data_IF_264074002865
#
_entry.id   IF_264074002865
#
_cell.length_a   1.000
_cell.length_b   1.000
_cell.length_c   1.000
_cell.angle_alpha   90.00
_cell.angle_beta   90.00
_cell.angle_gamma   90.00
#
_symmetry.space_group_name_H-M   'P 1'
#
loop_
_entity.id
_entity.type
_entity.pdbx_description
1 polymer ?
#
# COMPACT_ATOMS: atom_id res chain seq x y z
N UNK A 1 36.17 -10.12 -4.08
CA UNK A 1 34.57 -9.83 -4.42
C UNK A 1 33.97 -8.72 -4.09
N UNK A 2 34.18 -8.15 -3.23
CA UNK A 2 33.33 -7.17 -2.07
C UNK A 2 33.83 -6.35 -2.89
N UNK A 3 35.27 -5.60 -2.68
CA UNK A 3 35.83 -4.59 -3.62
C UNK A 3 35.26 -3.98 -5.22
N UNK A 4 35.05 -4.85 -6.15
CA UNK A 4 34.46 -5.45 -7.32
C UNK A 4 32.92 -5.28 -7.07
N UNK A 5 32.09 -5.45 -6.05
CA UNK A 5 30.75 -4.83 -6.07
C UNK A 5 30.85 -3.51 -5.91
N UNK A 6 31.43 -3.20 -4.95
CA UNK A 6 31.25 -1.75 -4.45
C UNK A 6 31.56 -0.64 -5.43
N UNK A 7 32.92 -1.17 -6.37
CA UNK A 7 33.04 -0.69 -7.60
C UNK A 7 31.85 -0.54 -8.59
N UNK A 8 31.34 -1.56 -8.96
CA UNK A 8 30.24 -1.59 -9.72
C UNK A 8 29.36 -0.65 -9.24
N UNK A 9 28.52 -0.81 -8.02
CA UNK A 9 27.59 0.03 -7.17
C UNK A 9 28.05 1.39 -7.47
N UNK A 10 29.14 1.73 -6.70
CA UNK A 10 29.23 3.09 -7.27
C UNK A 10 29.60 4.06 -8.74
N UNK A 11 30.54 3.35 -9.12
CA UNK A 11 29.93 3.75 -10.94
C UNK A 11 28.32 3.67 -11.40
N UNK A 12 27.22 3.33 -10.66
CA UNK A 12 25.83 3.37 -11.16
C UNK A 12 25.56 4.36 -10.67
N UNK A 13 26.17 4.94 -8.97
CA UNK A 13 25.89 5.86 -8.36
C UNK A 13 26.35 7.15 -8.80
N UNK A 14 27.50 7.09 -9.31
CA UNK A 14 28.06 8.27 -9.84
C UNK A 14 27.31 8.86 -10.95
N UNK A 15 26.32 8.16 -11.78
CA UNK A 15 25.58 8.75 -12.70
C UNK A 15 24.11 9.65 -11.86
N UNK A 16 24.01 9.64 -10.51
CA UNK A 16 22.75 10.01 -10.03
C UNK A 16 23.27 11.03 -8.95
N UNK A 17 23.48 12.31 -10.35
CA UNK A 17 23.47 13.87 -9.39
C UNK A 17 22.92 14.25 -7.89
N UNK A 18 21.41 13.81 -7.72
CA UNK A 18 21.19 13.77 -6.62
C UNK A 18 21.31 13.32 -5.00
N UNK A 19 22.30 12.39 -5.42
CA UNK A 19 22.63 11.15 -4.01
C UNK A 19 24.11 11.68 -3.89
N UNK A 20 24.63 12.05 -2.89
CA UNK A 20 26.04 11.91 -2.07
C UNK A 20 26.55 10.96 -1.55
N UNK A 21 27.61 10.25 -1.67
CA UNK A 21 28.15 8.81 -1.20
C UNK A 21 29.16 9.67 -0.11
N UNK A 22 28.30 9.48 1.24
CA UNK A 22 28.59 9.71 2.38
C UNK A 22 29.91 8.76 2.95
N UNK A 23 29.56 7.24 2.65
CA UNK A 23 30.69 6.21 3.07
C UNK A 23 30.71 4.80 2.96
N UNK A 24 31.66 4.63 2.28
CA UNK A 24 31.68 2.84 1.98
C UNK A 24 32.53 2.01 2.42
N UNK A 25 32.60 0.88 3.15
CA UNK A 25 32.40 0.08 4.32
C UNK A 25 32.69 -1.31 3.59
N UNK A 26 33.11 -2.03 4.21
CA UNK A 26 33.14 -3.59 4.30
C UNK A 26 33.02 -4.06 5.85
N UNK A 27 32.69 -3.07 6.89
CA UNK A 27 32.24 -3.93 8.37
C UNK A 27 30.64 -3.71 8.67
N UNK A 28 30.37 -4.40 9.08
CA UNK A 28 28.49 -4.06 9.81
C UNK A 28 28.99 -3.16 10.96
N UNK A 29 29.98 -3.17 11.26
CA UNK A 29 30.48 -2.42 12.91
C UNK A 29 29.66 -0.48 12.53
N UNK A 30 30.16 -0.61 11.02
CA UNK A 30 30.35 0.97 10.52
C UNK A 30 28.48 1.43 10.14
N UNK A 31 27.68 0.50 10.35
CA UNK A 31 26.10 0.38 10.10
C UNK A 31 25.61 0.99 11.54
N UNK A 32 26.40 0.73 12.77
CA UNK A 32 26.14 0.74 13.86
C UNK A 32 26.20 2.18 14.42
N UNK A 33 27.24 2.60 13.94
CA UNK A 33 27.28 4.25 14.05
C UNK A 33 26.17 5.26 13.06
N UNK A 34 25.93 4.89 12.29
CA UNK A 34 24.74 5.02 11.24
C UNK A 34 23.21 5.25 11.91
N UNK A 35 23.64 4.32 13.07
CA UNK A 35 22.03 4.48 13.79
C UNK A 35 22.14 5.14 14.63
N UNK A 36 23.07 6.01 15.31
CA UNK A 36 23.69 6.70 16.51
C UNK A 36 23.43 7.99 16.17
N UNK A 37 23.82 8.61 14.70
CA UNK A 37 23.48 9.63 14.56
C UNK A 37 22.08 10.46 13.58
N UNK A 38 21.36 9.83 13.45
CA UNK A 38 19.80 9.75 13.43
C UNK A 38 19.84 10.56 12.08
N UNK A 39 20.84 10.65 11.40
CA UNK A 39 20.71 11.37 9.81
C UNK A 39 19.94 10.34 9.10
N UNK A 40 19.18 11.29 7.77
CA UNK A 40 18.22 10.25 6.85
C UNK A 40 19.51 9.51 5.57
N UNK A 41 20.06 8.19 6.10
CA UNK A 41 20.50 7.58 5.26
C UNK A 41 20.11 6.24 4.32
N UNK A 42 20.05 6.37 3.46
CA UNK A 42 20.06 5.02 2.55
C UNK A 42 21.51 4.56 2.52
N UNK A 43 21.20 3.38 2.92
CA UNK A 43 22.50 1.97 2.84
C UNK A 43 22.02 1.09 1.98
N UNK A 44 22.65 0.85 1.14
CA UNK A 44 23.07 -0.37 0.15
C UNK A 44 23.60 -1.42 0.86
N UNK A 45 23.08 -2.63 1.09
CA UNK A 45 23.97 -3.58 1.96
C UNK A 45 23.76 -4.71 1.26
N UNK A 46 25.00 -5.48 1.16
CA UNK A 46 25.14 -6.96 0.33
C UNK A 46 26.27 -6.83 -0.87
N UNK A 47 26.16 -8.06 -1.68
CA UNK A 47 25.77 -9.72 -1.02
C UNK A 47 26.47 -10.19 -0.41
N UNK A 48 27.67 -9.91 0.19
CA UNK A 48 28.43 -10.83 1.06
C UNK A 48 28.23 -11.48 2.64
N UNK A 49 27.22 -10.22 2.64
CA UNK A 49 26.72 -10.59 4.33
C UNK A 49 25.48 -11.41 4.29
N UNK A 50 25.84 -12.34 5.68
CA UNK A 50 24.65 -13.14 5.25
C UNK A 50 23.31 -12.48 6.11
N UNK A 51 21.60 -12.63 6.07
CA UNK A 51 20.35 -12.19 6.14
C UNK A 51 20.63 -12.34 7.79
N UNK A 52 21.02 -13.35 8.52
CA UNK A 52 20.83 -13.35 9.99
C UNK A 52 21.50 -12.27 10.60
N UNK A 53 22.88 -12.11 10.13
CA UNK A 53 23.75 -10.87 10.54
C UNK A 53 22.97 -9.75 10.47
N UNK A 54 22.67 -9.45 9.52
CA UNK A 54 22.06 -8.00 9.60
C UNK A 54 20.63 -8.27 10.00
N UNK A 55 20.15 -9.06 10.16
CA UNK A 55 19.16 -9.31 11.21
C UNK A 55 19.00 -8.57 12.83
N UNK A 56 20.25 -10.10 13.31
CA UNK A 56 20.38 -9.51 14.86
C UNK A 56 20.78 -8.11 14.86
N UNK A 57 21.76 -7.11 14.17
CA UNK A 57 21.62 -5.65 14.11
C UNK A 57 20.79 -4.36 14.01
N UNK A 58 19.54 -4.85 13.01
CA UNK A 58 18.16 -4.55 13.11
C UNK A 58 17.31 -5.15 14.33
N UNK A 59 17.34 -5.90 14.94
CA UNK A 59 16.47 -6.12 16.02
C UNK A 59 17.02 -5.05 17.26
N UNK A 60 18.55 -4.59 17.27
CA UNK A 60 18.93 -4.22 18.64
C UNK A 60 18.70 -2.67 18.01
N UNK A 61 18.26 -2.05 17.03
CA UNK A 61 18.01 -0.64 16.61
C UNK A 61 16.35 -0.21 15.73
N UNK A 62 15.91 -1.07 15.98
CA UNK A 62 14.51 -1.12 15.61
C UNK A 62 13.71 0.35 15.88
N UNK A 63 14.26 1.12 16.42
CA UNK A 63 13.51 2.57 16.70
C UNK A 63 14.38 3.19 15.78
N UNK A 64 15.41 3.04 15.57
CA UNK A 64 16.23 3.69 14.26
C UNK A 64 16.53 3.89 12.96
N UNK A 65 15.39 3.04 12.28
CA UNK A 65 15.36 2.57 11.09
C UNK A 65 13.97 3.55 10.62
N UNK A 66 13.52 4.28 11.39
CA UNK A 66 13.05 5.77 11.22
C UNK A 66 13.55 6.39 10.17
N UNK A 67 15.27 6.73 10.23
CA UNK A 67 16.18 7.10 9.84
C UNK A 67 16.93 6.39 8.33
N UNK A 68 17.08 5.54 9.34
CA UNK A 68 17.52 4.48 7.85
C UNK A 68 16.99 3.68 7.31
N UNK A 69 17.08 3.66 5.65
CA UNK A 69 16.40 3.03 5.27
C UNK A 69 17.90 1.83 4.15
N UNK A 70 17.10 0.67 4.02
CA UNK A 70 18.34 -0.46 3.41
C UNK A 70 17.66 -1.06 2.22
N UNK A 71 18.88 -0.77 1.67
CA UNK A 71 18.45 -1.79 0.10
C UNK A 71 19.13 -3.05 0.17
N UNK A 72 18.53 -4.02 0.43
CA UNK A 72 19.46 -5.36 0.30
C UNK A 72 19.88 -5.76 -0.86
N UNK A 73 21.09 -5.56 -0.85
CA UNK A 73 21.79 -6.79 -2.24
C UNK A 73 21.96 -8.07 -1.95
N UNK A 74 21.41 -9.02 -3.10
CA UNK A 74 21.49 -10.41 -2.69
C UNK A 74 22.13 -11.05 -3.85
N UNK A 75 22.61 -12.46 -3.96
CA UNK A 75 23.19 -12.58 -4.79
C UNK A 75 22.14 -13.75 -5.86
N UNK A 76 20.87 -14.50 -5.17
CA UNK A 76 19.83 -15.18 -5.40
C UNK A 76 18.53 -14.51 -4.60
N UNK A 77 17.55 -14.41 -5.16
CA UNK A 77 16.50 -13.81 -4.39
C UNK A 77 15.55 -15.44 -3.92
N UNK A 78 14.85 -15.05 -3.30
CA UNK A 78 13.48 -16.45 -2.64
C UNK A 78 12.95 -15.73 -1.83
N UNK A 79 11.73 -16.54 -1.73
CA UNK A 79 10.21 -16.06 -0.94
C UNK A 79 10.90 -16.26 0.09
N UNK A 80 11.58 -16.76 1.17
CA UNK A 80 11.46 -16.60 2.57
C UNK A 80 12.62 -15.55 2.39
N UNK A 81 13.56 -15.14 1.96
CA UNK A 81 14.53 -13.87 1.91
C UNK A 81 13.63 -12.49 1.91
N UNK A 82 12.51 -12.48 1.25
CA UNK A 82 11.52 -11.61 0.57
C UNK A 82 10.64 -11.55 1.68
N UNK A 83 10.22 -12.66 2.55
CA UNK A 83 9.16 -12.11 3.47
C UNK A 83 9.83 -11.61 4.76
N UNK A 84 11.39 -12.40 5.12
CA UNK A 84 12.18 -12.03 5.90
C UNK A 84 12.19 -10.05 5.85
N UNK A 85 12.50 -9.82 4.73
CA UNK A 85 13.13 -8.61 4.20
C UNK A 85 12.02 -7.71 4.87
N UNK A 86 10.65 -7.71 4.74
CA UNK A 86 9.50 -7.04 5.12
C UNK A 86 9.52 -7.23 6.75
N UNK A 87 9.66 -8.50 7.02
CA UNK A 87 9.47 -8.58 8.45
C UNK A 87 10.59 -7.63 9.09
N UNK A 88 11.79 -7.40 8.41
CA UNK A 88 12.82 -6.58 9.73
C UNK A 88 12.57 -5.30 8.89
N UNK A 89 11.94 -4.63 8.19
CA UNK A 89 11.52 -3.53 7.77
C UNK A 89 12.64 -2.78 6.92
N UNK A 90 13.14 -3.81 6.14
CA UNK A 90 13.96 -3.80 5.04
C UNK A 90 13.24 -2.90 3.77
N UNK A 91 13.77 -2.09 2.94
CA UNK A 91 12.97 -1.17 2.19
C UNK A 91 12.84 -1.57 0.88
N UNK A 92 13.99 -2.69 0.60
CA UNK A 92 13.68 -3.36 -0.92
C UNK A 92 14.98 -4.36 -1.26
N UNK A 93 14.74 -4.73 -2.32
CA UNK A 93 16.06 -5.95 -2.01
C UNK A 93 15.92 -6.32 -3.76
N UNK A 94 17.32 -6.44 -4.12
CA UNK A 94 17.69 -5.89 -5.23
C UNK A 94 19.14 -7.42 -5.73
N UNK A 95 18.57 -7.94 -7.03
CA UNK A 95 19.35 -9.07 -7.24
C UNK A 95 20.56 -8.75 -8.11
N UNK A 96 21.56 -9.39 -7.93
CA UNK A 96 23.10 -9.66 -8.70
C UNK A 96 22.75 -9.81 -10.10
N UNK A 97 22.53 -10.10 -11.18
CA UNK A 97 22.91 -8.61 -11.85
C UNK A 97 21.58 -8.08 -11.79
N UNK A 98 21.35 -6.78 -11.15
CA UNK A 98 20.36 -5.58 -11.69
C UNK A 98 21.33 -4.19 -12.41
N UNK A 99 20.46 -3.55 -12.65
CA UNK A 99 20.45 -2.53 -14.29
C UNK A 99 20.43 -1.17 -13.21
N UNK A 100 21.26 -0.06 -13.78
CA UNK A 100 20.29 1.19 -13.15
C UNK A 100 19.59 1.51 -13.01
N UNK A 101 18.27 1.15 -14.26
CA UNK A 101 17.25 1.88 -13.54
C UNK A 101 16.32 0.78 -12.12
N UNK A 102 16.59 -0.42 -11.98
CA UNK A 102 16.22 -1.16 -10.97
C UNK A 102 17.18 -0.31 -9.51
N UNK A 103 18.19 0.13 -9.62
CA UNK A 103 18.65 0.44 -8.08
C UNK A 103 17.74 2.22 -8.68
N UNK A 104 17.77 2.87 -9.69
CA UNK A 104 17.37 4.03 -9.46
C UNK A 104 15.78 4.24 -8.92
N UNK A 105 15.03 3.17 -9.16
CA UNK A 105 13.70 3.25 -8.77
C UNK A 105 13.72 2.89 -7.54
N UNK A 106 14.42 1.64 -6.85
CA UNK A 106 14.64 1.49 -5.56
C UNK A 106 15.05 2.86 -5.00
N UNK A 107 16.22 3.14 -5.03
CA UNK A 107 16.44 4.85 -4.61
C UNK A 107 15.47 5.70 -4.17
N UNK A 108 14.46 6.05 -5.30
CA UNK A 108 13.65 7.10 -5.33
C UNK A 108 12.43 6.08 -4.47
N UNK A 109 11.96 5.17 -4.50
CA UNK A 109 11.25 4.58 -3.62
C UNK A 109 11.48 4.91 -2.00
N UNK A 110 12.73 5.15 -1.92
CA UNK A 110 13.21 5.04 -0.31
C UNK A 110 13.24 6.86 -0.22
N UNK A 111 13.90 7.92 -1.10
CA UNK A 111 13.67 9.39 -0.84
C UNK A 111 12.23 9.68 -0.63
N UNK A 112 11.26 9.27 -1.46
CA UNK A 112 10.18 9.80 -1.12
C UNK A 112 9.73 9.32 0.51
N UNK A 113 10.11 8.05 1.08
CA UNK A 113 9.49 7.74 2.42
C UNK A 113 10.15 8.69 2.88
N UNK A 114 11.81 8.88 2.45
CA UNK A 114 12.03 10.29 3.64
C UNK A 114 11.74 11.61 3.39
N UNK A 115 11.02 11.89 2.52
CA UNK A 115 10.49 13.58 2.36
C UNK A 115 9.15 12.93 3.27
N UNK A 116 8.50 12.20 2.83
CA UNK A 116 7.09 11.97 4.00
C UNK A 116 7.77 12.37 5.70
N UNK A 117 8.42 11.41 6.05
CA UNK A 117 8.52 11.34 7.33
C UNK A 117 9.29 12.92 7.81
N UNK A 118 10.46 13.69 6.76
CA UNK A 118 10.90 15.50 6.77
C UNK A 118 9.26 16.07 7.21
N UNK A 119 8.36 15.69 6.25
CA UNK A 119 7.02 16.32 6.02
C UNK A 119 6.62 16.24 7.95
N UNK A 120 6.76 15.45 8.53
CA UNK A 120 6.00 15.26 9.71
C UNK A 120 6.86 15.75 11.07
N UNK A 121 8.50 16.03 10.71
CA UNK A 121 9.05 16.10 11.80
C UNK A 121 9.55 17.81 11.93
N UNK A 122 9.36 18.47 10.70
CA UNK A 122 10.05 20.02 10.59
C UNK A 122 8.86 20.92 11.17
N UNK A 123 8.20 21.29 11.47
CA UNK A 123 7.03 22.13 12.60
C UNK A 123 7.48 23.41 11.98
N UNK A 124 7.68 23.22 10.63
CA UNK A 124 8.09 24.96 10.45
C UNK A 124 7.02 25.41 9.48
N UNK A 125 6.51 26.77 9.99
CA UNK A 125 5.28 27.39 9.50
C UNK A 125 5.52 27.70 7.91
N UNK A 126 4.76 27.12 6.91
CA UNK A 126 4.93 27.43 6.31
C UNK A 126 3.99 28.72 6.33
N UNK A 127 4.32 29.93 5.37
CA UNK A 127 3.93 31.03 5.57
C UNK A 127 2.37 30.30 4.45
N UNK A 128 1.55 31.24 4.95
CA UNK A 128 -0.14 30.66 4.68
C UNK A 128 -0.44 30.65 3.38
N UNK A 129 0.09 29.96 2.85
CA UNK A 129 -0.33 28.67 1.65
C UNK A 129 -1.58 28.31 2.47
N UNK A 130 -2.77 28.48 2.34
CA UNK A 130 -3.63 27.52 3.12
C UNK A 130 -3.59 25.56 2.77
N UNK A 131 -3.02 25.28 3.86
CA UNK A 131 -3.01 23.88 3.56
C UNK A 131 -3.88 23.07 2.82
N UNK A 132 -3.60 23.01 1.09
CA UNK A 132 -3.89 21.98 -0.07
C UNK A 132 -4.11 20.73 1.06
N UNK A 133 -5.54 20.41 1.98
CA UNK A 133 -6.04 19.63 2.48
C UNK A 133 -4.84 18.41 1.53
N UNK A 134 -4.18 17.33 1.82
CA UNK A 134 -3.50 15.80 0.94
C UNK A 134 -4.92 15.49 1.95
N UNK A 135 -6.05 15.08 0.85
CA UNK A 135 -6.85 14.33 1.34
C UNK A 135 -6.84 13.23 1.80
N UNK A 136 -7.21 11.93 2.29
CA UNK A 136 -7.01 10.47 2.77
C UNK A 136 -6.65 10.04 1.49
N UNK A 137 -5.83 9.17 1.86
CA UNK A 137 -5.22 8.29 0.38
C UNK A 137 -6.23 7.30 0.33
N UNK A 138 -6.54 7.02 -0.65
CA UNK A 138 -7.71 5.85 -1.15
C UNK A 138 -6.69 4.50 -1.73
N UNK A 139 -6.89 3.86 -0.81
CA UNK A 139 -6.59 2.20 -1.36
C UNK A 139 -8.38 1.66 -1.62
N UNK A 140 -8.13 1.07 -2.92
CA UNK A 140 -8.71 0.17 -3.53
C UNK A 140 -8.87 -1.23 -4.02
N UNK A 141 -9.30 -2.26 -3.43
CA UNK A 141 -9.27 -3.48 -3.38
C UNK A 141 -10.31 -3.71 -4.44
N UNK A 142 -9.29 -4.84 -5.85
CA UNK A 142 -10.38 -4.83 -6.82
C UNK A 142 -9.83 -6.60 -7.03
N UNK A 143 -10.90 -7.25 -8.09
CA UNK A 143 -10.70 -7.99 -9.18
C UNK A 143 -11.58 -8.63 -9.79
N UNK A 144 -11.60 -8.98 -11.22
CA UNK A 144 -12.82 -9.90 -11.90
C UNK A 144 -13.43 -10.72 -11.67
N UNK A 145 -13.10 -11.50 -10.70
CA UNK A 145 -13.35 -13.02 -10.03
C UNK A 145 -13.50 -12.84 -8.53
N UNK A 146 -15.10 -13.56 -8.19
CA UNK A 146 -15.32 -13.54 -7.05
C UNK A 146 -14.38 -14.58 -5.91
N UNK A 147 -14.19 -14.44 -4.96
CA UNK A 147 -14.14 -15.38 -3.83
C UNK A 147 -12.26 -15.40 -3.99
N UNK A 148 -11.65 -14.37 -4.29
CA UNK A 148 -10.25 -14.25 -4.59
C UNK A 148 -10.03 -13.68 -3.17
N UNK A 149 -10.71 -13.50 -2.44
CA UNK A 149 -10.47 -12.32 -1.00
C UNK A 149 -10.14 -11.00 -1.02
N UNK A 150 -11.31 -10.33 -1.92
CA UNK A 150 -10.87 -9.05 -1.66
C UNK A 150 -11.21 -8.46 -0.50
N UNK A 151 -12.81 -8.87 0.09
CA UNK A 151 -13.36 -8.12 1.12
C UNK A 151 -11.93 -8.76 2.48
N UNK A 152 -11.80 -9.65 2.27
CA UNK A 152 -10.56 -10.34 3.12
C UNK A 152 -9.11 -9.16 3.57
N UNK A 153 -8.49 -9.15 2.42
CA UNK A 153 -7.49 -8.07 2.47
C UNK A 153 -8.01 -7.04 2.69
N UNK A 154 -9.09 -6.04 2.25
CA UNK A 154 -9.59 -5.03 2.57
C UNK A 154 -9.84 -5.46 3.97
N UNK A 155 -10.48 -5.47 4.98
CA UNK A 155 -10.64 -5.47 6.46
C UNK A 155 -9.16 -5.76 7.02
N UNK A 156 -8.31 -6.40 6.52
CA UNK A 156 -7.21 -7.00 7.29
C UNK A 156 -6.22 -6.03 7.16
N UNK A 157 -6.08 -5.20 5.90
CA UNK A 157 -5.16 -4.02 5.65
C UNK A 157 -5.72 -2.93 6.10
N UNK A 158 -7.27 -2.49 6.54
CA UNK A 158 -8.04 -1.15 7.05
C UNK A 158 -7.00 -1.77 9.04
N UNK A 159 -7.29 -2.65 9.04
CA UNK A 159 -7.14 -2.80 10.75
C UNK A 159 -5.69 -2.40 10.90
N UNK A 160 -4.96 -2.70 9.94
CA UNK A 160 -3.59 -2.93 10.10
C UNK A 160 -2.79 -1.60 10.15
N UNK A 161 -3.30 -1.03 9.01
CA UNK A 161 -3.60 0.66 8.86
C UNK A 161 -3.63 1.71 10.35
N UNK A 162 -5.08 0.81 10.77
CA UNK A 162 -5.29 1.54 12.56
C UNK A 162 -4.41 1.01 12.85
N UNK A 163 -3.93 -0.27 13.24
CA UNK A 163 -3.56 -0.77 14.47
C UNK A 163 -1.86 -0.49 14.55
N UNK A 164 -1.01 -0.78 13.91
CA UNK A 164 0.16 -1.08 13.29
C UNK A 164 0.80 0.50 13.09
N UNK A 165 -0.25 1.27 11.89
CA UNK A 165 0.16 2.73 11.53
C UNK A 165 -0.05 3.75 12.25
N UNK A 166 -0.91 3.35 13.30
CA UNK A 166 -1.95 4.60 13.91
C UNK A 166 -2.78 5.43 13.34
N UNK A 167 -3.02 4.92 12.72
CA UNK A 167 -3.55 5.88 10.95
C UNK A 167 -5.35 5.91 11.90
N UNK A 168 -6.00 7.40 11.06
CA UNK A 168 -7.12 7.09 11.12
C UNK A 168 -8.03 6.09 9.87
N UNK A 169 -8.56 5.41 9.56
CA UNK A 169 -9.24 4.31 8.59
C UNK A 169 -10.34 4.51 8.37
N UNK A 170 -11.03 4.93 7.37
CA UNK A 170 -12.30 4.61 6.70
C UNK A 170 -12.16 3.31 5.79
N UNK A 171 -13.16 1.82 5.85
CA UNK A 171 -13.15 1.03 5.10
C UNK A 171 -14.95 1.12 4.62
N UNK A 172 -14.86 1.53 3.56
CA UNK A 172 -15.82 1.44 2.62
C UNK A 172 -16.11 0.95 1.61
N UNK A 173 -17.18 0.04 2.18
CA UNK A 173 -17.86 -1.01 1.59
C UNK A 173 -18.59 -0.83 0.09
N UNK A 174 -18.25 -0.96 -1.29
CA UNK A 174 -18.89 -0.32 -2.53
C UNK A 174 -19.23 -1.77 -3.07
N UNK A 175 -19.85 -2.95 -2.51
CA UNK A 175 -20.44 -4.02 -2.77
C UNK A 175 -22.25 -4.13 -2.34
N UNK A 176 -22.56 -2.96 -2.76
CA UNK A 176 -24.06 -2.75 -2.45
C UNK A 176 -24.96 -3.83 -2.17
N UNK A 177 -24.85 -4.92 -3.36
CA UNK A 177 -25.96 -5.79 -3.21
C UNK A 177 -25.65 -7.17 -2.34
N UNK A 178 -23.95 -7.12 -1.77
CA UNK A 178 -23.45 -8.49 -1.45
C UNK A 178 -22.30 -8.49 -0.39
N UNK A 179 -22.23 -7.26 0.13
CA UNK A 179 -21.37 -6.53 1.18
C UNK A 179 -21.37 -7.26 2.33
N UNK A 180 -19.91 -7.91 2.40
CA UNK A 180 -20.05 -8.61 3.58
C UNK A 180 -19.32 -7.87 4.58
N UNK A 181 -18.41 -7.02 4.55
CA UNK A 181 -17.37 -6.75 4.88
C UNK A 181 -17.70 -6.19 6.65
N UNK A 182 -18.85 -6.15 7.15
CA UNK A 182 -20.09 -5.75 8.61
C UNK A 182 -20.03 -6.89 9.43
N UNK A 183 -20.20 -8.13 8.43
CA UNK A 183 -20.51 -9.51 8.96
C UNK A 183 -19.03 -10.01 9.64
N UNK A 184 -17.77 -9.76 8.47
CA UNK A 184 -16.67 -10.25 8.39
C UNK A 184 -15.80 -9.95 9.56
N UNK A 185 -16.42 -8.11 9.66
CA UNK A 185 -15.46 -7.53 11.22
C UNK A 185 -16.48 -7.70 12.52
N UNK A 186 -17.77 -8.85 12.28
CA UNK A 186 -18.63 -9.11 13.73
C UNK A 186 -19.33 -7.82 13.83
N UNK A 187 -19.33 -6.74 12.91
CA UNK A 187 -20.16 -5.82 13.30
C UNK A 187 -22.12 -5.93 13.60
N UNK A 188 -22.55 -5.10 14.60
CA UNK A 188 -24.00 -4.90 14.21
C UNK A 188 -24.38 -3.25 13.94
N UNK A 189 -24.06 -3.08 12.36
CA UNK A 189 -24.31 -1.86 12.18
C UNK A 189 -25.67 -1.15 12.07
N UNK A 190 -25.32 -0.13 13.17
CA UNK A 190 -27.39 0.54 13.19
C UNK A 190 -27.85 1.39 11.71
N UNK A 191 -26.77 2.21 11.13
CA UNK A 191 -26.77 2.61 9.79
C UNK A 191 -26.02 1.85 8.46
N UNK A 192 -26.33 1.79 7.94
CA UNK A 192 -25.97 1.76 6.06
C UNK A 192 -25.76 2.94 5.20
N UNK A 193 -24.80 2.56 4.19
CA UNK A 193 -24.85 3.53 3.12
C UNK A 193 -26.11 4.28 2.98
N UNK A 194 -27.07 3.35 2.39
CA UNK A 194 -28.65 3.53 2.23
C UNK A 194 -29.20 4.57 2.96
N UNK A 195 -29.37 4.59 4.24
CA UNK A 195 -29.93 5.61 5.28
C UNK A 195 -29.19 7.38 4.84
N UNK A 196 -27.74 6.84 4.70
CA UNK A 196 -27.50 8.69 4.37
C UNK A 196 -28.20 9.31 3.45
N UNK A 197 -28.99 8.47 2.03
CA UNK A 197 -29.95 9.28 1.06
C UNK A 197 -30.73 10.05 1.67
N UNK A 198 -31.22 9.76 2.22
CA UNK A 198 -31.98 11.04 2.75
C UNK A 198 -32.03 12.09 3.64
N UNK A 199 -30.91 12.42 4.18
CA UNK A 199 -29.90 13.51 3.98
C UNK A 199 -28.84 14.26 3.47
N UNK A 200 -28.52 13.20 2.64
CA UNK A 200 -27.43 13.49 1.44
C UNK A 200 -27.15 15.14 1.13
N UNK A 201 -27.96 15.94 1.11
CA UNK A 201 -27.67 16.95 0.69
C UNK A 201 -26.88 18.00 1.82
N UNK A 202 -27.49 17.76 3.07
CA UNK A 202 -27.14 17.89 4.46
C UNK A 202 -26.33 17.31 5.02
N UNK A 203 -25.25 16.37 4.19
CA UNK A 203 -24.74 15.38 4.78
C UNK A 203 -22.58 16.27 4.69
N UNK A 204 -22.55 16.35 5.95
CA UNK A 204 -21.30 16.92 6.05
C UNK A 204 -20.02 16.16 7.07
N UNK A 205 -19.05 16.42 7.12
CA UNK A 205 -18.24 14.99 8.18
C UNK A 205 -18.68 14.98 9.63
N UNK A 206 -19.28 15.25 10.32
CA UNK A 206 -19.73 15.32 11.31
C UNK A 206 -21.16 14.48 11.28
N UNK A 207 -21.66 14.35 10.71
CA UNK A 207 -23.15 13.84 10.44
C UNK A 207 -22.55 12.34 9.62
N UNK A 208 -21.65 12.57 8.97
CA UNK A 208 -21.08 11.11 8.36
C UNK A 208 -20.66 10.52 9.27
N UNK A 209 -19.42 10.64 10.19
CA UNK A 209 -19.00 10.26 11.06
C UNK A 209 -20.01 9.11 11.75
N UNK A 210 -21.14 10.06 12.53
CA UNK A 210 -22.73 9.42 13.28
C UNK A 210 -23.17 8.50 12.65
N UNK A 211 -22.77 7.95 11.02
CA UNK A 211 -23.23 6.97 10.10
C UNK A 211 -22.26 5.93 10.04
N UNK A 212 -21.52 5.74 10.35
CA UNK A 212 -20.18 5.24 10.64
C UNK A 212 -20.40 4.31 11.89
N UNK A 213 -19.75 2.79 11.91
CA UNK A 213 -19.55 1.89 12.65
C UNK A 213 -18.26 1.68 13.15
N UNK A 214 -17.73 1.80 14.52
CA UNK A 214 -16.71 1.81 14.79
C UNK A 214 -16.44 0.52 14.98
N UNK A 215 -15.06 0.07 14.59
CA UNK A 215 -15.03 -1.58 14.93
C UNK A 215 -13.54 -1.15 16.12
N UNK A 216 -13.73 -2.41 17.24
CA UNK A 216 -12.54 -2.37 18.25
C UNK A 216 -11.07 -2.21 17.54
N UNK A 217 -10.64 -2.26 16.65
CA UNK A 217 -9.68 -1.52 15.91
C UNK A 217 -9.41 0.03 15.50
N UNK A 218 -10.21 0.59 15.93
CA UNK A 218 -10.64 2.05 15.34
C UNK A 218 -10.66 2.38 14.12
N UNK A 219 -11.04 1.10 13.66
CA UNK A 219 -11.33 1.60 12.07
C UNK A 219 -12.53 1.47 11.60
N UNK A 220 -13.20 2.50 10.82
CA UNK A 220 -14.85 3.12 11.03
C UNK A 220 -14.78 2.49 9.86
N UNK A 221 -16.26 1.60 9.93
CA UNK A 221 -17.16 1.23 8.86
C UNK A 221 -18.04 1.96 8.14
N UNK A 222 -18.55 1.63 7.07
CA UNK A 222 -19.36 2.27 6.21
C UNK A 222 -20.00 1.41 5.72
N UNK A 223 -21.15 0.37 5.85
CA UNK A 223 -21.03 -0.56 5.82
C UNK A 223 -22.24 -0.81 4.42
N UNK A 224 -22.35 -1.92 3.03
CA UNK A 224 -23.00 -1.66 2.46
C UNK A 224 -24.75 -1.93 2.95
N UNK A 225 -26.05 -1.70 2.08
CA UNK A 225 -27.14 -1.63 2.35
C UNK A 225 -27.40 -3.90 2.94
N UNK A 226 -28.46 -3.77 3.76
CA UNK A 226 -28.68 -4.54 4.47
C UNK A 226 -29.65 -5.19 3.49
N UNK A 227 -30.63 -4.64 2.65
CA UNK A 227 -30.96 -5.11 1.04
C UNK A 227 -30.72 -4.83 0.08
N UNK A 228 -30.48 -5.91 -0.58
CA UNK A 228 -29.62 -5.99 -1.84
C UNK A 228 -30.12 -4.90 -3.31
N UNK A 229 -31.97 -5.01 -3.09
CA UNK A 229 -33.04 -4.23 -3.48
C UNK A 229 -32.70 -2.54 -3.64
N UNK A 230 -31.75 -2.44 -2.29
CA UNK A 230 -31.65 -0.85 -1.99
C UNK A 230 -30.13 -0.47 -2.82
N UNK A 231 -29.38 -0.80 -3.60
CA UNK A 231 -27.88 -0.50 -4.69
C UNK A 231 -28.95 0.31 -5.82
N UNK A 232 -29.94 0.25 -6.43
CA UNK A 232 -29.87 1.00 -7.36
C UNK A 232 -30.51 2.32 -6.97
N UNK A 233 -30.74 2.78 -5.56
CA UNK A 233 -31.11 4.25 -4.63
C UNK A 233 -30.16 4.92 -4.59
N UNK A 234 -28.48 4.21 -4.97
CA UNK A 234 -27.32 4.61 -4.56
C UNK A 234 -26.53 5.33 -5.66
N UNK A 235 -26.85 6.30 -6.18
CA UNK A 235 -26.38 7.32 -7.26
C UNK A 235 -24.80 7.24 -7.15
N UNK A 236 -23.98 7.54 -8.30
CA UNK A 236 -22.54 7.37 -7.87
C UNK A 236 -22.57 8.46 -7.59
N UNK A 237 -22.92 9.96 -7.95
CA UNK A 237 -23.17 11.66 -7.27
C UNK A 237 -23.05 11.34 -5.36
N UNK A 238 -23.74 10.28 -4.98
CA UNK A 238 -23.95 9.79 -3.49
C UNK A 238 -22.68 9.42 -3.23
N UNK A 239 -21.87 8.19 -3.93
CA UNK A 239 -20.89 7.72 -3.85
C UNK A 239 -19.56 8.34 -4.03
N UNK A 240 -19.33 9.53 -4.50
CA UNK A 240 -18.79 10.74 -4.93
C UNK A 240 -18.57 11.80 -3.41
N UNK A 241 -19.55 11.92 -2.95
CA UNK A 241 -20.11 12.69 -2.20
C UNK A 241 -19.31 12.24 -0.94
N UNK A 242 -20.26 11.16 -0.54
CA UNK A 242 -19.43 10.10 0.74
C UNK A 242 -17.77 10.30 0.68
N UNK A 243 -17.27 9.55 -0.31
CA UNK A 243 -15.57 9.74 -0.59
C UNK A 243 -15.03 10.98 -0.61
N UNK A 244 -15.52 12.01 -1.04
CA UNK A 244 -14.80 13.23 -0.38
C UNK A 244 -14.99 13.80 1.05
N UNK A 245 -16.39 13.36 1.43
CA UNK A 245 -16.13 13.61 2.97
C UNK A 245 -15.76 12.96 4.16
N UNK A 246 -15.50 11.72 3.37
CA UNK A 246 -14.61 10.16 4.31
C UNK A 246 -12.96 11.10 4.43
N UNK A 247 -12.72 11.75 2.97
CA UNK A 247 -11.32 12.03 2.87
C UNK A 247 -11.20 13.48 3.68
N UNK A 248 -12.16 13.99 4.16
CA UNK A 248 -11.79 15.05 5.07
C UNK A 248 -11.32 14.87 6.42
N UNK A 249 -11.66 13.85 7.13
CA UNK A 249 -11.61 13.20 8.28
C UNK A 249 -10.43 11.79 8.68
N UNK A 250 -10.01 11.20 7.17
CA UNK A 250 -9.60 10.15 7.32
C UNK A 250 -8.46 10.26 7.01
N UNK A 251 -7.26 9.28 7.60
CA UNK A 251 -5.86 9.33 7.23
C UNK A 251 -5.68 8.46 5.41
N UNK A 252 -6.79 7.66 5.62
CA UNK A 252 -6.88 6.46 5.05
C UNK A 252 -7.98 6.02 4.66
N UNK A 253 -8.38 5.91 3.40
CA UNK A 253 -10.08 5.09 2.87
C UNK A 253 -9.48 3.80 2.06
N UNK A 254 -9.93 2.58 2.71
CA UNK A 254 -9.83 1.43 2.09
C UNK A 254 -11.11 1.07 1.64
N UNK A 255 -11.17 0.89 0.44
CA UNK A 255 -12.27 0.57 -0.50
C UNK A 255 -12.45 -0.83 -1.21
N UNK A 256 -13.48 -1.33 -0.42
CA UNK A 256 -13.81 -2.72 -0.96
C UNK A 256 -14.74 -2.65 -2.41
N UNK A 257 -14.33 -3.38 -3.26
CA UNK A 257 -15.52 -3.40 -4.58
C UNK A 257 -16.02 -4.60 -5.06
N UNK A 258 -17.19 -4.68 -5.60
CA UNK A 258 -17.73 -5.72 -6.52
C UNK A 258 -16.39 -6.09 -7.34
N UNK A 259 -16.99 -7.29 -8.02
CA UNK A 259 -16.24 -8.24 -9.17
C UNK A 259 -16.36 -7.54 -10.38
N UNK A 260 -17.02 -6.43 -10.77
CA UNK A 260 -16.85 -5.95 -11.98
C UNK A 260 -17.01 -4.85 -11.87
N UNK A 261 -16.88 -3.95 -13.43
CA UNK A 261 -16.56 -2.74 -13.82
C UNK A 261 -17.82 -1.79 -13.49
N UNK A 262 -18.57 -1.44 -12.18
CA UNK A 262 -19.57 -0.92 -12.35
C UNK A 262 -19.50 0.48 -12.71
N UNK A 263 -20.57 1.59 -12.91
CA UNK A 263 -20.01 2.87 -13.03
C UNK A 263 -19.75 3.54 -11.83
N UNK A 264 -19.56 3.06 -10.33
CA UNK A 264 -19.67 3.21 -9.39
C UNK A 264 -18.25 2.65 -8.76
N UNK A 265 -17.54 1.77 -9.38
CA UNK A 265 -16.12 1.30 -9.60
C UNK A 265 -15.48 2.02 -10.37
N UNK A 266 -15.92 2.21 -11.87
CA UNK A 266 -14.77 3.84 -12.40
C UNK A 266 -14.66 4.59 -12.02
N UNK A 267 -15.88 5.45 -11.26
CA UNK A 267 -15.64 6.38 -10.34
C UNK A 267 -14.45 6.14 -9.25
N UNK A 268 -15.04 5.28 -8.53
CA UNK A 268 -13.76 4.69 -7.67
C UNK A 268 -12.19 5.01 -8.26
N UNK A 269 -11.95 3.99 -9.42
CA UNK A 269 -11.02 4.06 -9.93
C UNK A 269 -10.13 5.71 -9.90
N UNK A 270 -11.01 6.39 -10.83
CA UNK A 270 -10.75 7.86 -10.92
C UNK A 270 -9.96 8.59 -9.46
N UNK A 271 -10.61 8.57 -8.60
CA UNK A 271 -10.20 8.59 -7.21
C UNK A 271 -8.94 7.92 -6.25
N UNK A 272 -8.99 6.98 -7.19
CA UNK A 272 -7.72 6.44 -6.50
C UNK A 272 -6.33 6.54 -6.15
N UNK A 273 -5.58 6.16 -5.40
CA UNK A 273 -3.92 6.59 -5.30
C UNK A 273 -3.65 5.15 -5.02
N UNK A 274 -4.38 4.14 -4.74
CA UNK A 274 -3.36 2.65 -4.67
C UNK A 274 -4.37 1.84 -5.03
N UNK A 275 -3.94 1.26 -6.18
CA UNK A 275 -5.19 0.07 -6.67
C UNK A 275 -4.79 -1.32 -6.63
N UNK A 276 -5.21 -2.09 -5.41
CA UNK A 276 -5.03 -3.60 -5.06
C UNK A 276 -5.39 -4.47 -6.01
N UNK A 277 -4.90 -4.99 -7.18
CA UNK A 277 -5.57 -5.85 -7.87
C UNK A 277 -5.55 -7.60 -7.40
N UNK A 278 -6.49 -7.84 -6.89
CA UNK A 278 -6.29 -9.42 -6.03
C UNK A 278 -6.53 -10.68 -7.49
N UNK A 279 -5.23 -11.70 -7.54
CA UNK A 279 -5.56 -13.01 -8.27
C UNK A 279 -5.00 -13.87 -6.91
N UNK A 280 -5.45 -15.30 -8.12
CA UNK A 280 -5.13 -16.62 -7.53
C UNK A 280 -4.31 -16.87 -8.97
N UNK A 281 -3.61 -18.15 -8.25
CA UNK A 281 -2.41 -19.32 -9.00
C UNK A 281 -3.39 -19.99 -10.02
N UNK A 282 -4.44 -19.33 -10.78
CA UNK A 282 -5.42 -20.32 -11.66
C UNK A 282 -5.59 -19.50 -12.84
N UNK A 283 -5.87 -20.57 -14.02
CA UNK A 283 -6.10 -20.05 -15.22
C UNK A 283 -6.98 -19.10 -15.41
N UNK A 284 -8.41 -19.17 -15.23
CA UNK A 284 -9.17 -18.11 -14.95
C UNK A 284 -8.77 -16.97 -14.24
N UNK A 285 -8.25 -16.74 -13.27
CA UNK A 285 -7.89 -15.49 -12.15
C UNK A 285 -7.10 -14.60 -13.21
N UNK A 286 -5.90 -15.96 -13.57
CA UNK A 286 -4.42 -14.81 -14.84
C UNK A 286 -5.20 -14.72 -15.94
N UNK A 287 -5.74 -14.83 -17.09
CA UNK A 287 -6.59 -14.54 -17.75
C UNK A 287 -7.57 -13.36 -17.50
N UNK A 288 -8.38 -13.58 -16.56
CA UNK A 288 -9.08 -12.45 -15.95
C UNK A 288 -7.97 -10.85 -15.33
N UNK A 289 -7.15 -11.45 -14.97
CA UNK A 289 -5.84 -10.24 -14.41
C UNK A 289 -5.24 -10.14 -15.38
N UNK A 290 -4.90 -10.38 -16.68
CA UNK A 290 -4.48 -9.72 -18.39
C UNK A 290 -5.63 -8.75 -18.72
N UNK A 291 -6.78 -9.46 -18.83
CA UNK A 291 -7.76 -8.42 -19.63
C UNK A 291 -8.32 -7.17 -18.52
N UNK A 292 -8.45 -7.71 -17.73
CA UNK A 292 -8.26 -6.51 -16.42
C UNK A 292 -6.82 -4.87 -16.84
N UNK A 293 -6.08 -5.64 -16.85
CA UNK A 293 -4.75 -4.68 -17.12
C UNK A 293 -4.81 -4.09 -18.36
N UNK A 294 -5.03 -4.63 -19.62
CA UNK A 294 -5.42 -4.35 -20.90
C UNK A 294 -5.98 -2.92 -20.40
N UNK A 295 -7.73 -2.99 -19.92
CA UNK A 295 -8.94 -2.38 -20.00
C UNK A 295 -8.26 -1.31 -18.64
N UNK A 296 -7.32 -1.33 -18.12
CA UNK A 296 -6.89 -0.31 -16.97
C UNK A 296 -5.59 0.66 -17.98
N UNK A 297 -5.14 -0.35 -19.09
CA UNK A 297 -4.17 1.01 -20.07
C UNK A 297 -5.56 1.49 -20.88
N UNK A 298 -6.36 0.96 -21.56
CA UNK A 298 -6.88 1.58 -22.53
C UNK A 298 -7.94 2.81 -21.54
N UNK A 299 -8.12 2.49 -20.18
CA UNK A 299 -8.82 3.36 -19.28
C UNK A 299 -7.67 4.99 -18.88
N UNK A 300 -6.53 4.65 -19.79
CA UNK A 300 -5.24 4.86 -19.27
C UNK A 300 -5.49 5.29 -17.85
N UNK A 301 -5.33 4.56 -17.11
CA UNK A 301 -5.11 4.16 -15.55
C UNK A 301 -3.39 4.45 -15.49
N UNK A 302 -2.83 5.27 -14.69
CA UNK A 302 -1.68 4.90 -14.10
C UNK A 302 -1.15 3.68 -13.63
N UNK A 303 0.10 3.10 -14.37
CA UNK A 303 0.48 1.52 -13.76
C UNK A 303 1.51 1.81 -12.55
N UNK A 304 1.73 2.81 -12.47
CA UNK A 304 2.66 3.12 -10.91
C UNK A 304 1.90 2.92 -9.81
N UNK A 305 0.67 3.37 -9.77
CA UNK A 305 -0.78 2.75 -9.02
C UNK A 305 -1.05 1.55 -8.66
N UNK A 306 -1.01 1.02 -9.73
CA UNK A 306 -1.32 -0.91 -9.37
C UNK A 306 -0.25 -1.80 -8.29
N UNK A 307 -0.81 -2.75 -7.77
CA UNK A 307 -0.43 -3.16 -6.64
C UNK A 307 -0.65 -4.47 -7.06
N UNK A 308 -0.34 -5.67 -7.87
CA UNK A 308 -0.73 -6.78 -8.12
C UNK A 308 -0.27 -7.87 -6.79
N UNK A 309 -1.39 -8.31 -6.28
CA UNK A 309 -1.83 -9.28 -4.56
C UNK A 309 -2.07 -10.50 -5.41
N UNK A 310 -0.79 -11.61 -5.07
CA UNK A 310 -1.05 -13.16 -5.58
C UNK A 310 -1.93 -13.52 -4.04
N UNK A 311 -3.34 -13.66 -3.85
CA UNK A 311 -3.80 -14.76 -2.52
C UNK A 311 -3.39 -15.85 -2.91
N UNK A 312 -3.85 -16.64 -2.13
CA UNK A 312 -3.29 -18.35 -2.05
C UNK A 312 -2.43 -18.72 -2.48
N UNK A 313 -1.04 -18.03 -2.65
CA UNK A 313 0.00 -18.52 -3.44
C UNK A 313 0.66 -19.71 -2.51
N UNK A 314 0.49 -20.52 -1.93
CA UNK A 314 0.24 -21.39 -1.41
C UNK A 314 -0.02 -22.83 -1.57
N UNK A 315 -1.58 -22.08 -2.25
CA UNK A 315 -2.17 -23.55 -2.66
C UNK A 315 -1.38 -24.25 -3.88
N UNK A 316 -0.90 -26.03 -3.80
CA UNK A 316 -0.29 -26.13 -4.45
C UNK A 316 -1.55 -26.37 -5.96
N UNK A 317 -1.19 -25.19 -6.89
CA UNK A 317 -1.58 -24.84 -8.47
C UNK A 317 -0.79 -24.67 -9.23
N UNK A 318 -0.61 -25.99 -10.11
CA UNK A 318 0.52 -26.36 -10.81
C UNK A 318 1.27 -24.91 -11.87
N UNK A 319 0.96 -23.85 -11.69
CA UNK A 319 1.39 -22.48 -12.23
C UNK A 319 2.47 -21.98 -11.10
N UNK A 320 3.66 -21.60 -11.85
CA UNK A 320 4.92 -20.71 -11.40
C UNK A 320 4.39 -19.54 -11.42
N UNK A 321 5.28 -18.96 -10.09
CA UNK A 321 5.65 -17.21 -10.49
C UNK A 321 5.76 -16.34 -11.39
N UNK A 322 6.78 -17.02 -11.84
CA UNK A 322 7.39 -16.29 -13.14
C UNK A 322 6.91 -17.03 -14.59
N UNK A 323 5.57 -17.85 -14.27
CA UNK A 323 4.49 -17.77 -15.60
C UNK A 323 3.45 -16.47 -15.49
N UNK A 324 2.89 -16.07 -14.35
CA UNK A 324 2.62 -14.77 -14.16
C UNK A 324 3.11 -13.47 -14.23
N UNK A 325 4.41 -13.47 -14.26
CA UNK A 325 5.20 -12.15 -14.42
C UNK A 325 5.46 -11.99 -16.02
N UNK A 326 5.22 -13.32 -17.18
CA UNK A 326 5.36 -13.04 -18.24
C UNK A 326 3.92 -12.56 -18.90
#
# INVERSE_FOLDING_TARGET
KEKGNIERVSSLLEDLTEIEIIQTSTSLEDLELLFQEKLQTLVLLGPAYKLEDVQKLLQNYSTSLRYVKIILLVSKTSTSLLKEAIKFNIHDVLEFPFTYHDLNESIKRAKDIFKEILAEQTGIPEEKVAPVKKGAKKITIFSTKGGLGKSFIATNLAIDLANLLKKKVALFDLNYQFGDVALMLNLFPKHTVYDIMSVIDQLDSEMLNSFLTTHSSGVKVLPAPIDPTQDEAISNKTTKKILDILSDFNDYIVIDTPSSFSDNVLLILEETDCLCMITSMDVPSIKNLKITLQLLEQLKFPPEKIFLILNRADTKVGITIDEIKK
#
